data_IF_065950709980
#
_entry.id   IF_065950709980
#
_cell.length_a   1.000
_cell.length_b   1.000
_cell.length_c   1.000
_cell.angle_alpha   90.00
_cell.angle_beta   90.00
_cell.angle_gamma   90.00
#
_symmetry.space_group_name_H-M   'P 1'
#
loop_
_entity.id
_entity.type
_entity.pdbx_description
1 polymer ?
#
# COMPACT_ATOMS: atom_id res chain seq x y z
N UNK A 1 9.73 -6.11 6.43
CA UNK A 1 7.98 -5.85 5.95
C UNK A 1 7.91 -7.09 7.06
N UNK A 2 6.44 -6.68 7.81
CA UNK A 2 6.03 -7.45 9.40
C UNK A 2 5.01 -8.56 9.02
N UNK A 3 4.79 -8.70 7.44
CA UNK A 3 4.16 -9.89 7.20
C UNK A 3 2.43 -9.31 6.24
N UNK A 4 2.48 -10.44 5.54
CA UNK A 4 1.16 -10.78 5.26
C UNK A 4 0.30 -11.63 5.67
N UNK A 5 -0.84 -10.98 6.23
CA UNK A 5 -1.87 -11.81 6.90
C UNK A 5 -2.44 -12.53 6.61
N UNK A 6 -3.25 -11.98 5.35
CA UNK A 6 -4.00 -12.94 4.95
C UNK A 6 -4.08 -13.10 3.00
N UNK A 7 -4.29 -13.71 2.25
CA UNK A 7 -4.50 -14.08 0.99
C UNK A 7 -5.05 -14.69 0.20
N UNK A 8 -6.16 -14.66 -1.00
CA UNK A 8 -7.23 -15.12 -1.47
C UNK A 8 -7.10 -14.67 -2.49
N UNK A 9 -7.06 -15.26 -3.66
CA UNK A 9 -6.54 -17.05 -3.43
C UNK A 9 -4.89 -16.99 -2.76
N UNK A 10 -3.91 -18.11 -2.55
CA UNK A 10 -3.05 -17.99 -1.93
C UNK A 10 -2.13 -17.84 -2.86
N UNK A 11 -2.50 -17.83 -4.33
CA UNK A 11 -1.81 -17.77 -5.87
C UNK A 11 -1.84 -16.80 -6.09
N UNK A 12 -1.16 -15.98 -6.94
CA UNK A 12 -1.41 -15.06 -8.21
C UNK A 12 -0.72 -15.68 -9.98
N UNK A 13 -1.86 -15.87 -10.09
CA UNK A 13 -1.90 -16.57 -11.94
C UNK A 13 -1.50 -15.89 -12.87
N UNK A 14 -0.63 -15.83 -13.17
CA UNK A 14 -0.68 -14.97 -14.58
C UNK A 14 -2.23 -14.21 -15.68
N UNK A 15 -2.53 -13.07 -15.65
CA UNK A 15 -3.31 -12.28 -15.78
C UNK A 15 -5.05 -12.23 -14.65
N UNK A 16 -4.30 -12.78 -13.65
CA UNK A 16 -5.56 -12.93 -12.14
C UNK A 16 -4.88 -11.98 -11.23
N UNK A 17 -5.69 -11.91 -10.25
CA UNK A 17 -5.95 -11.15 -9.21
C UNK A 17 -6.17 -12.17 -7.71
N UNK A 18 -5.29 -11.33 -6.73
CA UNK A 18 -5.33 -11.54 -4.85
C UNK A 18 -5.90 -10.23 -4.41
N UNK A 19 -6.33 -10.81 -3.46
CA UNK A 19 -6.57 -9.71 -2.50
C UNK A 19 -5.92 -10.18 -1.28
N UNK A 20 -5.04 -9.41 -0.73
CA UNK A 20 -4.20 -9.94 0.84
C UNK A 20 -4.35 -8.56 1.70
N UNK A 21 -4.02 -9.12 2.90
CA UNK A 21 -3.75 -8.16 3.94
C UNK A 21 -2.49 -7.82 4.43
N UNK A 22 -1.76 -7.17 4.48
CA UNK A 22 -0.44 -6.85 5.33
C UNK A 22 -0.36 -5.87 6.49
N UNK A 23 0.23 -6.48 7.37
CA UNK A 23 0.57 -5.63 8.59
C UNK A 23 1.76 -4.73 8.49
N UNK A 24 2.27 -3.89 8.60
CA UNK A 24 3.28 -2.68 8.32
C UNK A 24 3.18 -1.64 9.40
N UNK A 25 4.78 -0.73 9.05
CA UNK A 25 4.32 0.36 10.01
C UNK A 25 4.99 1.30 8.58
N UNK A 26 4.40 2.41 9.14
CA UNK A 26 3.88 3.84 8.32
C UNK A 26 5.06 4.71 8.80
N UNK A 27 6.20 5.15 8.87
CA UNK A 27 6.72 6.12 9.07
C UNK A 27 6.15 7.43 8.09
N UNK A 28 5.45 8.37 8.97
CA UNK A 28 5.01 10.05 8.19
C UNK A 28 5.67 11.14 9.53
N UNK A 29 6.05 12.21 8.58
CA UNK A 29 6.64 13.06 9.62
C UNK A 29 7.87 12.81 10.82
N UNK A 30 8.30 11.50 10.65
CA UNK A 30 9.11 10.88 11.88
C UNK A 30 8.81 10.37 12.87
N UNK A 31 7.19 10.17 12.61
CA UNK A 31 6.50 9.38 13.99
C UNK A 31 6.27 7.78 13.02
N UNK A 32 6.41 6.67 13.23
CA UNK A 32 6.30 5.50 13.01
C UNK A 32 4.69 4.61 13.64
N UNK A 33 3.93 4.50 12.93
CA UNK A 33 2.97 3.93 13.56
C UNK A 33 2.63 2.44 12.59
N UNK A 34 2.38 1.74 13.32
CA UNK A 34 1.61 0.51 12.34
C UNK A 34 0.37 0.76 12.05
N UNK A 35 0.16 -0.27 10.79
CA UNK A 35 -0.68 0.04 9.53
C UNK A 35 -1.07 -1.39 8.86
N UNK A 36 -2.41 -1.63 9.19
CA UNK A 36 -2.96 -2.70 8.43
C UNK A 36 -3.40 -2.38 7.38
N UNK A 37 -3.66 -2.62 5.97
CA UNK A 37 -3.75 -2.63 4.71
C UNK A 37 -4.08 -3.75 3.90
N UNK A 38 -5.29 -3.57 3.54
CA UNK A 38 -5.79 -4.29 2.44
C UNK A 38 -5.58 -4.19 0.93
N UNK A 39 -4.64 -4.94 -0.06
CA UNK A 39 -4.35 -4.99 -1.30
C UNK A 39 -4.66 -6.09 -2.43
N UNK A 40 -5.22 -5.27 -3.60
CA UNK A 40 -5.29 -5.92 -4.74
C UNK A 40 -3.77 -5.46 -5.54
N UNK A 41 -3.35 -7.08 -5.89
CA UNK A 41 -2.58 -7.56 -6.46
C UNK A 41 -3.24 -8.13 -7.64
N UNK A 42 -2.73 -7.87 -8.98
CA UNK A 42 -2.74 -8.07 -10.42
C UNK A 42 -1.47 -8.12 -11.19
N UNK A 43 -1.32 -9.64 -11.99
CA UNK A 43 -0.58 -9.62 -12.61
C UNK A 43 -1.08 -9.61 -14.38
N UNK A 44 -0.38 -8.77 -14.93
CA UNK A 44 -0.50 -8.39 -16.39
C UNK A 44 0.08 -9.48 -17.52
N UNK A 45 -0.33 -9.71 -18.62
CA UNK A 45 0.18 -10.86 -19.18
C UNK A 45 1.55 -10.29 -19.37
N UNK A 46 2.10 -9.25 -19.19
CA UNK A 46 3.76 -9.01 -19.50
C UNK A 46 4.97 -9.22 -18.31
N UNK A 47 4.11 -9.78 -17.42
CA UNK A 47 4.85 -10.44 -16.12
C UNK A 47 4.67 -9.65 -14.84
N UNK A 48 4.42 -8.28 -15.28
CA UNK A 48 4.27 -6.65 -14.22
C UNK A 48 3.62 -7.20 -13.58
N UNK A 49 3.21 -7.14 -12.25
CA UNK A 49 2.88 -6.74 -10.72
C UNK A 49 2.48 -5.59 -10.50
N UNK A 50 0.98 -5.16 -10.34
CA UNK A 50 0.38 -4.30 -9.65
C UNK A 50 -0.15 -4.24 -8.62
N UNK A 51 0.17 -3.83 -7.84
CA UNK A 51 -0.20 -3.39 -6.48
C UNK A 51 -0.99 -1.89 -5.78
N UNK A 52 -2.61 -2.35 -5.89
CA UNK A 52 -2.90 -0.96 -5.24
C UNK A 52 -3.71 -1.51 -3.82
N UNK A 53 -3.86 0.36 -2.84
CA UNK A 53 -3.89 -0.38 -1.52
C UNK A 53 -4.66 0.85 -1.43
N UNK A 54 -5.68 1.19 -0.44
CA UNK A 54 -5.52 1.99 0.27
C UNK A 54 -6.20 1.77 1.76
N UNK A 55 -5.84 3.08 2.39
CA UNK A 55 -6.07 3.43 3.67
C UNK A 55 -6.14 4.62 4.38
N UNK A 56 -7.02 4.55 5.73
CA UNK A 56 -6.98 5.68 6.02
C UNK A 56 -5.21 6.08 7.09
N UNK A 57 -5.23 7.50 6.88
CA UNK A 57 -4.19 8.40 7.62
C UNK A 57 -4.74 9.15 8.67
N UNK A 58 -4.48 8.68 10.05
CA UNK A 58 -4.49 10.54 10.98
C UNK A 58 -3.43 10.92 11.10
N UNK A 59 -3.74 12.52 10.49
CA UNK A 59 -2.20 13.39 10.63
C UNK A 59 -2.17 13.46 12.42
N UNK A 60 -2.92 13.61 12.90
CA UNK A 60 -2.87 14.08 14.84
C UNK A 60 -2.16 12.44 15.25
N UNK A 61 -2.24 11.55 14.51
CA UNK A 61 -1.49 10.30 15.18
C UNK A 61 0.14 10.07 14.61
N UNK A 62 0.51 11.16 13.94
CA UNK A 62 1.74 11.61 13.32
C UNK A 62 2.64 12.89 13.66
N UNK A 63 1.56 13.53 14.74
CA UNK A 63 2.12 14.45 14.73
C UNK A 63 2.33 15.98 13.74
N UNK A 64 1.29 15.51 12.55
CA UNK A 64 1.01 16.42 12.13
C UNK A 64 0.31 17.48 11.84
N UNK A 65 0.40 19.03 12.25
CA UNK A 65 -0.49 20.13 12.75
C UNK A 65 -1.21 20.09 11.72
N UNK A 66 -2.67 20.70 12.28
CA UNK A 66 -3.66 21.21 10.69
C UNK A 66 -3.37 22.81 11.07
N UNK A 67 -3.66 23.20 9.86
CA UNK A 67 -3.78 24.29 9.81
C UNK A 67 -4.62 24.90 10.50
N UNK A 68 -5.15 26.05 11.34
CA UNK A 68 -6.66 26.74 11.88
C UNK A 68 -6.81 27.62 10.78
N UNK A 69 -6.24 28.04 10.10
CA UNK A 69 -6.44 29.58 9.22
C UNK A 69 -7.01 29.50 7.93
N UNK A 70 -8.18 29.82 7.93
CA UNK A 70 -9.09 29.46 6.87
C UNK A 70 -10.36 28.61 7.22
N UNK A 71 -11.65 29.27 6.99
CA UNK A 71 -12.98 28.44 7.51
C UNK A 71 -13.04 26.91 6.99
N UNK A 72 -12.26 26.38 6.47
CA UNK A 72 -12.01 25.17 5.93
C UNK A 72 -11.36 23.81 6.65
N UNK A 73 -11.77 23.25 7.44
CA UNK A 73 -11.61 22.12 8.46
C UNK A 73 -10.86 20.75 7.74
N UNK A 74 -9.99 20.67 7.47
CA UNK A 74 -8.90 19.81 7.09
C UNK A 74 -9.71 18.32 7.75
N UNK A 75 -10.05 17.34 7.58
CA UNK A 75 -10.06 16.09 7.95
C UNK A 75 -8.89 15.52 8.34
N UNK A 76 -9.40 14.96 9.95
CA UNK A 76 -8.29 14.97 10.61
C UNK A 76 -7.22 13.24 9.89
N UNK A 77 -8.41 12.38 9.11
CA UNK A 77 -8.29 11.28 8.22
C UNK A 77 -8.12 11.59 6.88
N UNK A 78 -6.74 11.22 6.50
CA UNK A 78 -6.67 11.27 4.91
C UNK A 78 -6.67 10.02 4.33
N UNK A 79 -7.36 9.84 2.99
CA UNK A 79 -6.98 8.50 2.79
C UNK A 79 -6.22 8.59 1.51
N UNK A 80 -5.71 7.68 1.65
CA UNK A 80 -4.23 7.26 0.91
C UNK A 80 -4.17 6.33 0.10
N UNK A 81 -3.97 6.76 -1.06
CA UNK A 81 -4.10 5.77 -2.31
C UNK A 81 -2.92 5.14 -2.90
N UNK A 82 -2.44 3.95 -2.98
CA UNK A 82 -0.92 3.78 -3.31
C UNK A 82 -1.69 2.92 -4.93
N UNK A 83 -0.62 3.34 -5.86
CA UNK A 83 -0.32 1.86 -6.72
C UNK A 83 0.99 1.91 -7.04
N UNK A 84 1.43 0.79 -7.14
CA UNK A 84 2.40 0.12 -7.57
C UNK A 84 2.92 -0.83 -8.67
N UNK A 85 3.61 -0.54 -9.52
CA UNK A 85 3.84 -1.53 -10.92
C UNK A 85 5.42 -1.93 -10.26
N UNK A 86 5.45 -3.29 -10.39
CA UNK A 86 6.56 -3.88 -10.10
C UNK A 86 6.88 -4.61 -11.45
N UNK A 87 8.04 -4.29 -12.20
CA UNK A 87 8.19 -4.98 -13.34
C UNK A 87 9.55 -6.41 -13.35
N UNK A 88 9.02 -7.25 -13.82
CA UNK A 88 10.23 -8.40 -13.73
C UNK A 88 11.62 -7.85 -14.01
N UNK A 89 12.68 -7.93 -13.19
CA UNK A 89 13.85 -8.06 -13.48
C UNK A 89 14.22 -8.70 -14.64
N UNK A 90 14.44 -7.94 -16.16
CA UNK A 90 15.35 -9.36 -17.06
C UNK A 90 15.82 -10.35 -16.52
N UNK A 91 15.72 -11.28 -16.94
CA UNK A 91 16.04 -12.52 -16.12
C UNK A 91 17.74 -12.54 -17.20
N UNK A 92 18.89 -12.39 -16.15
CA UNK A 92 20.22 -13.06 -16.00
C UNK A 92 20.04 -14.29 -17.03
N UNK A 93 19.72 -14.39 -18.23
CA UNK A 93 19.98 -15.75 -19.26
C UNK A 93 21.36 -15.98 -18.77
N UNK A 94 21.90 -16.92 -17.62
CA UNK A 94 22.82 -17.86 -17.96
C UNK A 94 22.28 -18.96 -18.33
N UNK A 95 23.48 -18.71 -19.52
CA UNK A 95 23.49 -20.07 -20.13
C UNK A 95 24.33 -21.48 -19.82
#
# INVERSE_FOLDING_TARGET
LKSVTSARPTRLAPGGAVELDVAGELELHGVTRPLSAGVTLRQRDDGAVIAEAEFPVSLAAHDIPRPKFLMLKLADEQLVRVMIVAHPRGGETSR
#
